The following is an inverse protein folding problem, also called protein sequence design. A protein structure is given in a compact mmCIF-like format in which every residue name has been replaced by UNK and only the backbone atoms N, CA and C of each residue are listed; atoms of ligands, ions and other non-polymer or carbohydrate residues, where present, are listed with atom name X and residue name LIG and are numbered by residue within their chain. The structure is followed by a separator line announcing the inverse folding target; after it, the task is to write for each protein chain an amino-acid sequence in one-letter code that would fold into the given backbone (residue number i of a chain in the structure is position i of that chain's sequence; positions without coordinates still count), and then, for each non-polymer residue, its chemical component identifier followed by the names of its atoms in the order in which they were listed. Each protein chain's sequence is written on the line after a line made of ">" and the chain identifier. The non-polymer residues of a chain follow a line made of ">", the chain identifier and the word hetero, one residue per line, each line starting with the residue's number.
data_IF_252064597442
#
_entry.id   IF_252064597442
#
_cell.length_a   1.000
_cell.length_b   1.000
_cell.length_c   1.000
_cell.angle_alpha   90.00
_cell.angle_beta   90.00
_cell.angle_gamma   90.00
#
_symmetry.space_group_name_H-M   'P 1'
#
loop_
_entity.id
_entity.type
_entity.pdbx_description
1 polymer ?
#
# COMPACT_ATOMS: atom_id res chain seq x y z
N UNK A 1 1.64 -16.52 -5.33
CA UNK A 1 2.31 -16.67 -4.19
C UNK A 1 3.52 -17.34 -4.88
N UNK A 2 4.59 -17.48 -4.86
CA UNK A 2 5.68 -18.84 -4.67
C UNK A 2 5.71 -19.71 -3.93
N UNK A 3 5.70 -20.88 -3.98
CA UNK A 3 5.76 -21.82 -3.22
C UNK A 3 6.93 -21.68 -1.63
N UNK A 4 7.66 -21.08 -2.09
CA UNK A 4 8.47 -20.83 -1.14
C UNK A 4 8.18 -19.50 0.08
N UNK A 5 6.69 -18.50 -0.43
CA UNK A 5 6.16 -17.68 0.16
C UNK A 5 5.51 -17.97 1.11
N UNK A 6 4.97 -19.54 1.27
CA UNK A 6 3.69 -19.62 2.06
C UNK A 6 4.73 -20.67 3.04
N UNK A 7 5.77 -20.78 3.08
CA UNK A 7 6.45 -21.59 4.18
C UNK A 7 6.74 -20.19 5.29
N UNK A 8 6.53 -19.10 4.62
CA UNK A 8 6.75 -17.85 5.93
C UNK A 8 5.44 -17.44 6.26
N UNK A 9 4.53 -17.56 5.63
CA UNK A 9 2.87 -17.31 5.80
C UNK A 9 2.21 -17.59 6.87
N UNK A 10 1.50 -16.64 7.31
CA UNK A 10 0.23 -17.14 8.35
C UNK A 10 -1.14 -16.61 7.61
N UNK A 11 -2.49 -17.42 7.88
CA UNK A 11 -3.60 -17.59 7.03
C UNK A 11 -4.22 -16.10 8.58
N UNK A 12 -4.59 -15.29 8.63
CA UNK A 12 -5.40 -14.25 9.43
C UNK A 12 -6.87 -14.53 9.13
N UNK A 13 -7.43 -15.16 10.41
CA UNK A 13 -9.50 -15.40 9.84
C UNK A 13 -9.47 -13.99 10.54
N UNK A 14 -10.19 -12.72 10.11
CA UNK A 14 -10.97 -11.92 10.63
C UNK A 14 -11.93 -12.22 10.73
N UNK A 15 -13.07 -10.96 11.83
CA UNK A 15 -14.75 -11.28 12.53
C UNK A 15 -14.71 -12.60 13.29
N UNK A 16 -13.67 -12.77 14.22
CA UNK A 16 -13.55 -13.83 15.16
C UNK A 16 -15.31 -13.95 16.07
N UNK A 17 -15.32 -12.56 16.21
CA UNK A 17 -16.66 -12.40 17.15
C UNK A 17 -18.37 -12.84 16.10
N UNK A 18 -18.43 -13.44 15.25
CA UNK A 18 -19.46 -13.68 14.26
C UNK A 18 -19.56 -15.17 14.07
N UNK A 19 -18.47 -15.75 14.44
CA UNK A 19 -18.59 -16.83 14.55
C UNK A 19 -19.63 -18.01 15.86
N UNK A 20 -20.06 -18.29 15.61
CA UNK A 20 -21.33 -19.15 16.76
C UNK A 20 -20.32 -19.57 17.90
N UNK A 21 -20.72 -19.44 19.40
CA UNK A 21 -20.49 -20.16 20.29
C UNK A 21 -20.37 -21.32 20.53
N UNK A 22 -19.16 -22.23 20.81
CA UNK A 22 -18.86 -23.26 20.41
C UNK A 22 -18.50 -23.78 19.07
N UNK A 23 -18.41 -22.63 17.99
CA UNK A 23 -18.02 -23.06 16.68
C UNK A 23 -16.57 -23.18 16.57
N UNK A 24 -15.76 -23.57 15.43
CA UNK A 24 -14.49 -22.70 15.03
C UNK A 24 -14.72 -23.07 13.50
N UNK A 25 -13.60 -22.28 13.59
CA UNK A 25 -12.78 -21.56 12.20
C UNK A 25 -12.90 -23.30 11.08
N UNK A 26 -11.95 -24.18 12.04
CA UNK A 26 -11.81 -25.17 11.32
C UNK A 26 -12.82 -25.94 10.64
N UNK A 27 -13.79 -25.90 11.68
CA UNK A 27 -15.43 -26.91 11.31
C UNK A 27 -16.14 -25.83 10.04
N UNK A 28 -15.75 -24.46 10.59
CA UNK A 28 -16.92 -23.34 9.70
C UNK A 28 -16.53 -23.65 8.16
N UNK A 29 -15.11 -23.06 8.38
CA UNK A 29 -14.58 -22.56 6.94
C UNK A 29 -13.62 -23.57 6.34
N UNK A 30 -12.59 -24.36 7.02
CA UNK A 30 -11.79 -24.68 6.35
C UNK A 30 -11.71 -26.45 5.58
N UNK A 31 -12.72 -26.99 6.54
CA UNK A 31 -13.21 -28.11 6.39
C UNK A 31 -14.43 -27.88 5.15
N UNK A 32 -14.71 -26.88 5.17
CA UNK A 32 -15.96 -26.90 4.19
C UNK A 32 -15.34 -26.41 2.39
N UNK A 33 -13.87 -25.59 2.50
CA UNK A 33 -13.64 -25.26 1.14
C UNK A 33 -12.04 -25.65 0.82
N UNK A 34 -12.36 -26.33 -0.37
CA UNK A 34 -10.85 -27.54 -0.61
C UNK A 34 -9.42 -26.39 -0.88
N UNK A 35 -9.67 -25.26 -1.67
CA UNK A 35 -9.08 -24.30 -1.86
C UNK A 35 -8.23 -23.84 -0.71
N UNK A 36 -9.17 -23.45 0.15
CA UNK A 36 -8.28 -22.42 1.60
C UNK A 36 -8.05 -23.80 2.59
N UNK A 37 -8.30 -25.08 2.81
CA UNK A 37 -7.62 -26.27 3.12
C UNK A 37 -6.31 -26.65 2.22
N UNK A 38 -5.96 -26.43 0.94
CA UNK A 38 -4.99 -26.18 0.00
C UNK A 38 -3.54 -25.20 0.34
N UNK A 39 -4.54 -24.17 0.54
CA UNK A 39 -3.79 -22.91 1.11
C UNK A 39 -3.12 -22.98 2.11
N UNK A 40 -4.09 -23.69 3.35
CA UNK A 40 -3.65 -23.66 4.73
C UNK A 40 -2.63 -24.79 4.85
N UNK A 41 -2.30 -25.96 3.65
CA UNK A 41 -1.75 -26.94 3.85
C UNK A 41 -0.16 -26.63 3.84
N UNK A 42 -0.16 -25.46 2.51
CA UNK A 42 1.07 -24.49 2.20
C UNK A 42 1.58 -23.74 2.92
N UNK A 43 0.82 -23.27 3.54
CA UNK A 43 0.93 -22.90 5.24
C UNK A 43 1.70 -23.61 5.95
N UNK A 44 1.43 -25.14 6.23
CA UNK A 44 2.04 -25.65 6.97
C UNK A 44 1.13 -25.70 8.02
N UNK A 45 -0.22 -25.44 8.24
CA UNK A 45 -1.59 -25.79 9.14
C UNK A 45 -1.36 -23.95 9.75
N UNK A 46 -0.88 -23.07 9.66
CA UNK A 46 -0.50 -22.23 10.40
C UNK A 46 -1.85 -21.20 10.35
N UNK A 47 -2.59 -20.59 11.05
CA UNK A 47 -3.74 -19.93 10.86
C UNK A 47 -4.14 -19.17 12.48
N UNK A 48 -4.68 -17.86 12.36
CA UNK A 48 -5.46 -17.13 13.95
C UNK A 48 -6.94 -16.48 13.00
N UNK A 49 -7.28 -16.21 14.24
CA UNK A 49 -8.39 -15.78 14.25
C UNK A 49 -8.49 -14.78 15.06
N UNK A 50 -8.88 -13.56 14.17
CA UNK A 50 -8.88 -12.00 15.03
C UNK A 50 -10.30 -11.71 15.47
N UNK A 51 -10.80 -11.38 16.12
CA UNK A 51 -11.67 -10.19 16.57
C UNK A 51 -11.30 -8.79 17.09
N UNK A 52 -11.43 -8.06 15.78
CA UNK A 52 -11.28 -6.55 15.75
C UNK A 52 -11.88 -5.65 16.60
N UNK A 53 -13.11 -5.85 17.48
CA UNK A 53 -14.20 -5.59 18.21
C UNK A 53 -13.15 -5.85 19.59
N UNK A 54 -12.21 -6.64 19.78
CA UNK A 54 -11.45 -6.79 21.10
C UNK A 54 -10.40 -5.97 21.70
N UNK A 55 -10.42 -4.86 21.33
CA UNK A 55 -9.36 -4.03 20.54
C UNK A 55 -8.38 -3.89 22.43
N UNK A 56 -8.73 -4.10 23.74
CA UNK A 56 -8.07 -4.24 24.96
C UNK A 56 -7.60 -5.95 24.86
N UNK A 57 -8.40 -6.72 24.37
CA UNK A 57 -7.48 -7.84 24.21
C UNK A 57 -6.05 -7.99 23.28
N UNK A 58 -4.82 -8.23 24.71
CA UNK A 58 -3.68 -8.43 23.97
C UNK A 58 -2.99 -10.01 23.88
N UNK A 59 -4.01 -10.82 24.18
CA UNK A 59 -3.61 -12.40 23.74
C UNK A 59 -3.63 -13.03 22.29
N UNK A 60 -4.82 -11.80 21.61
CA UNK A 60 -4.60 -12.45 20.18
C UNK A 60 -3.73 -12.17 19.34
N UNK A 61 -2.72 -10.80 19.66
CA UNK A 61 -1.57 -10.37 19.14
C UNK A 61 -0.43 -11.18 19.84
N UNK A 62 -0.68 -11.78 20.99
CA UNK A 62 0.20 -12.56 21.78
C UNK A 62 0.72 -14.05 20.66
N UNK A 63 -0.61 -14.89 20.85
CA UNK A 63 -0.75 -15.87 19.49
C UNK A 63 -0.32 -15.84 18.15
N UNK A 64 -0.50 -14.16 18.17
CA UNK A 64 0.35 -14.01 16.40
C UNK A 64 1.44 -13.91 16.22
N UNK A 65 2.00 -13.51 16.94
CA UNK A 65 3.32 -13.50 17.34
C UNK A 65 3.91 -15.03 17.99
N UNK A 66 3.78 -15.65 18.59
CA UNK A 66 3.70 -16.84 18.89
C UNK A 66 4.20 -17.85 17.33
N UNK A 67 3.35 -17.63 16.26
CA UNK A 67 3.11 -18.43 15.33
C UNK A 67 4.48 -17.32 14.33
N UNK A 68 4.36 -16.04 14.36
CA UNK A 68 5.52 -15.77 13.68
C UNK A 68 6.71 -16.22 14.22
N UNK A 69 7.32 -16.45 15.48
CA UNK A 69 8.26 -17.26 16.29
C UNK A 69 8.38 -18.73 15.66
N UNK A 70 7.34 -19.42 15.66
CA UNK A 70 7.36 -20.67 14.82
C UNK A 70 7.75 -20.76 13.63
N UNK A 71 7.86 -19.45 13.00
CA UNK A 71 7.57 -19.64 11.34
C UNK A 71 9.25 -19.36 11.14
N UNK A 72 9.70 -18.53 12.13
CA UNK A 72 11.46 -17.76 11.88
C UNK A 72 12.27 -19.02 12.38
N UNK A 73 11.93 -19.78 13.33
CA UNK A 73 12.28 -21.38 13.91
C UNK A 73 12.13 -22.35 13.10
N UNK A 74 11.11 -23.04 12.65
CA UNK A 74 10.64 -23.38 11.72
C UNK A 74 11.62 -23.02 9.79
N UNK A 75 11.45 -22.56 9.71
CA UNK A 75 12.95 -21.86 8.58
C UNK A 75 14.42 -21.57 8.89
N UNK A 76 14.74 -22.06 9.89
CA UNK A 76 15.93 -22.15 10.59
C UNK A 76 16.42 -20.87 10.64
N UNK A 77 15.90 -20.01 11.27
CA UNK A 77 15.93 -18.50 12.30
C UNK A 77 16.19 -17.74 10.92
N UNK A 78 16.10 -18.12 9.35
CA UNK A 78 15.53 -16.82 8.38
C UNK A 78 14.67 -16.43 7.79
N UNK A 79 14.57 -15.43 6.98
CA UNK A 79 13.42 -14.71 6.53
C UNK A 79 13.68 -15.12 4.97
N UNK A 80 12.59 -14.52 4.79
CA UNK A 80 11.82 -14.57 3.23
C UNK A 80 12.45 -13.02 2.63
N UNK A 81 13.38 -13.25 1.83
CA UNK A 81 14.35 -12.36 1.09
C UNK A 81 13.75 -12.15 -0.19
N UNK A 82 14.33 -10.76 -0.77
CA UNK A 82 14.36 -10.28 -2.16
C UNK A 82 14.56 -11.81 -3.06
N UNK A 83 15.36 -12.42 -2.90
CA UNK A 83 16.18 -13.53 -4.10
C UNK A 83 14.99 -14.40 -3.88
N UNK A 84 14.39 -14.72 -2.79
CA UNK A 84 13.64 -15.90 -2.71
C UNK A 84 13.07 -15.23 -4.14
N UNK A 85 11.94 -13.77 -3.58
CA UNK A 85 11.00 -13.45 -4.68
C UNK A 85 11.05 -13.39 -6.27
N UNK A 86 12.85 -13.03 -6.62
CA UNK A 86 12.46 -12.74 -7.70
C UNK A 86 13.07 -14.06 -8.53
N UNK A 87 13.65 -15.38 -7.43
CA UNK A 87 13.54 -16.54 -8.17
C UNK A 87 11.58 -17.08 -8.08
N UNK A 88 11.22 -16.84 -7.56
CA UNK A 88 9.66 -17.21 -7.55
C UNK A 88 9.09 -16.21 -8.90
N UNK A 89 9.68 -14.91 -9.57
CA UNK A 89 8.90 -14.20 -10.42
C UNK A 89 9.71 -15.01 -11.73
N UNK A 90 11.32 -15.38 -11.81
CA UNK A 90 11.87 -15.91 -12.58
C UNK A 90 11.59 -17.46 -13.06
N UNK A 91 10.62 -18.46 -12.26
CA UNK A 91 10.06 -19.44 -12.42
C UNK A 91 8.91 -19.24 -13.27
N UNK A 92 8.25 -18.42 -12.54
CA UNK A 92 6.64 -17.59 -13.35
C UNK A 92 7.00 -17.48 -14.77
N UNK A 93 8.19 -16.62 -14.71
CA UNK A 93 7.81 -16.04 -16.66
C UNK A 93 8.37 -17.49 -17.22
N UNK A 94 9.41 -18.39 -16.77
CA UNK A 94 9.86 -19.43 -17.36
C UNK A 94 8.78 -20.23 -17.58
N UNK A 95 7.67 -20.69 -16.69
CA UNK A 95 6.16 -20.97 -16.94
C UNK A 95 5.36 -20.40 -18.43
N UNK A 96 5.06 -19.23 -17.72
CA UNK A 96 4.39 -18.37 -19.11
C UNK A 96 5.25 -18.20 -20.47
N UNK A 97 6.33 -18.21 -20.68
CA UNK A 97 7.05 -18.72 -21.62
C UNK A 97 7.04 -19.91 -22.58
N UNK A 98 6.87 -21.03 -21.67
CA UNK A 98 6.89 -22.45 -22.35
C UNK A 98 5.43 -22.48 -22.68
N UNK A 99 4.37 -22.28 -21.92
CA UNK A 99 2.80 -22.05 -22.30
C UNK A 99 2.91 -21.50 -23.74
N UNK A 100 3.83 -20.03 -23.73
CA UNK A 100 3.48 -19.06 -25.04
C UNK A 100 4.24 -20.20 -26.03
N UNK A 101 5.43 -20.77 -25.87
CA UNK A 101 5.73 -21.77 -27.01
C UNK A 101 5.18 -22.81 -27.49
N UNK A 102 4.00 -23.57 -26.37
CA UNK A 102 3.27 -24.74 -26.64
C UNK A 102 2.13 -24.07 -27.72
N UNK A 103 1.68 -22.72 -27.06
CA UNK A 103 0.55 -22.16 -27.97
C UNK A 103 0.58 -21.80 -29.31
N UNK A 104 1.98 -21.28 -29.76
CA UNK A 104 2.60 -21.04 -30.68
C UNK A 104 2.62 -22.39 -31.94
N UNK A 105 3.02 -23.67 -31.28
CA UNK A 105 3.58 -24.80 -31.73
C UNK A 105 2.18 -25.12 -32.08
N UNK A 106 1.35 -24.88 -31.29
CA UNK A 106 -0.46 -25.60 -31.37
C UNK A 106 -1.29 -24.80 -32.87
N UNK A 107 -0.62 -23.78 -32.25
CA UNK A 107 -1.48 -22.69 -33.61
C UNK A 107 -0.56 -22.86 -35.07
N UNK A 108 0.67 -23.45 -35.25
CA UNK A 108 1.47 -23.57 -36.40
C UNK A 108 1.09 -25.36 -37.08
N UNK A 109 0.92 -25.77 -36.19
CA UNK A 109 0.20 -26.89 -36.31
C UNK A 109 -0.97 -27.17 -37.02
N UNK A 110 -1.87 -26.28 -36.45
CA UNK A 110 -3.22 -25.73 -37.16
C UNK A 110 -3.33 -25.41 -38.30
N UNK A 111 -2.41 -24.04 -38.84
CA UNK A 111 -1.80 -23.58 -39.91
C UNK A 111 -1.40 -24.76 -41.04
N UNK A 112 -0.41 -25.67 -40.51
CA UNK A 112 -0.42 -26.70 -41.15
C UNK A 112 -1.28 -27.42 -41.95
N UNK A 113 -2.24 -27.83 -40.92
CA UNK A 113 -3.26 -28.53 -41.09
C UNK A 113 -4.12 -27.84 -41.98
N UNK A 114 -4.37 -26.58 -41.74
CA UNK A 114 -5.67 -26.07 -42.67
C UNK A 114 -4.72 -26.04 -43.90
N UNK A 115 -3.82 -25.32 -44.30
CA UNK A 115 -2.64 -25.29 -45.63
C UNK A 115 -2.86 -26.62 -46.11
N UNK A 116 -3.05 -27.85 -45.34
CA UNK A 116 -2.55 -29.46 -46.16
C UNK A 116 -4.60 -29.67 -46.72
N UNK A 117 -5.46 -29.21 -46.27
CA UNK A 117 -6.82 -29.75 -46.50
C UNK A 117 -6.87 -28.76 -47.89
N UNK A 118 -6.45 -27.19 -47.82
CA UNK A 118 -6.77 -26.44 -49.17
C UNK A 118 -5.68 -26.91 -50.18
N UNK A 119 -4.68 -27.61 -50.11
CA UNK A 119 -4.02 -27.94 -51.01
C UNK A 119 -4.47 -29.10 -51.81
N UNK A 120 -4.80 -30.34 -50.91
CA UNK A 120 -5.95 -31.48 -51.24
C UNK A 120 -7.18 -31.34 -52.04
N UNK A 121 -7.80 -29.80 -51.27
CA UNK A 121 -9.06 -29.13 -51.97
C UNK A 121 -8.63 -29.23 -53.43
N UNK A 122 -7.29 -27.71 -53.52
CA UNK A 122 -7.48 -27.73 -54.56
C UNK A 122 -7.07 -28.65 -56.05
N UNK A 123 -5.97 -29.59 -55.09
CA UNK A 123 -5.25 -31.26 -56.18
C UNK A 123 -6.56 -31.46 -56.63
N UNK A 124 -7.60 -32.16 -55.66
CA UNK A 124 -8.43 -32.86 -56.06
C UNK A 124 -9.36 -32.04 -57.06
N UNK A 125 -9.69 -30.48 -57.15
CA UNK A 125 -10.60 -29.92 -58.45
C UNK A 125 -9.52 -29.66 -59.63
N UNK A 126 -8.05 -29.73 -59.41
CA UNK A 126 -7.50 -29.40 -60.78
C UNK A 126 -7.64 -31.00 -61.56
N UNK A 127 -7.57 -32.40 -60.70
CA UNK A 127 -7.78 -33.51 -61.36
C UNK A 127 -9.21 -33.73 -62.37
N UNK A 128 -10.07 -33.10 -61.61
CA UNK A 128 -11.29 -33.48 -61.89
C UNK A 128 -11.37 -32.23 -63.23
N UNK A 129 -11.12 -30.93 -63.11
CA UNK A 129 -11.04 -29.84 -64.71
C UNK A 129 -9.90 -31.17 -65.55
N UNK A 130 -8.93 -31.76 -65.41
CA UNK A 130 -7.62 -32.76 -66.44
C UNK A 130 -8.61 -33.52 -66.62
N UNK A 131 -9.38 -34.17 -66.04
CA UNK A 131 -10.29 -35.44 -66.97
C UNK A 131 -11.41 -34.62 -67.55
N UNK A 132 -12.43 -33.79 -67.04
CA UNK A 132 -13.13 -33.07 -68.19
C UNK A 132 -12.60 -32.98 -69.48
N UNK A 133 -10.93 -32.16 -69.53
CA UNK A 133 -10.29 -31.47 -70.69
C UNK A 133 -9.94 -33.11 -71.42
N UNK A 134 -9.72 -34.21 -70.94
CA UNK A 134 -9.12 -35.39 -71.57
C UNK A 134 -10.56 -36.25 -72.04
N UNK A 135 -11.53 -36.37 -71.42
CA UNK A 135 -12.83 -36.85 -72.31
C UNK A 135 -13.00 -36.14 -73.51
N UNK A 136 -13.28 -34.67 -73.07
CA UNK A 136 -13.64 -33.89 -74.35
C UNK A 136 -13.06 -33.93 -75.80
N UNK A 137 -11.47 -33.88 -75.18
CA UNK A 137 -10.20 -34.02 -76.46
C UNK A 137 -10.45 -35.50 -77.21
N UNK A 138 -10.87 -36.49 -76.16
CA UNK A 138 -10.99 -38.05 -76.66
C UNK A 138 -12.54 -37.95 -77.35
N UNK A 139 -13.58 -37.16 -77.15
CA UNK A 139 -14.75 -36.82 -78.11
C UNK A 139 -14.51 -36.38 -79.35
N UNK A 140 -13.90 -35.06 -79.16
CA UNK A 140 -13.44 -34.57 -80.59
C UNK A 140 -12.65 -35.64 -81.52
N UNK A 141 -11.76 -36.49 -81.02
CA UNK A 141 -10.70 -37.20 -81.57
C UNK A 141 -11.95 -38.03 -82.25
N UNK A 142 -12.61 -38.76 -81.84
CA UNK A 142 -13.71 -40.08 -82.19
C UNK A 142 -14.76 -39.29 -83.39
N UNK A 143 -15.17 -38.09 -83.06
CA UNK A 143 -16.14 -37.21 -84.12
C UNK A 143 -15.47 -37.27 -85.29
N UNK A 144 -14.20 -36.97 -85.31
CA UNK A 144 -13.00 -36.80 -86.82
C UNK A 144 -12.59 -38.00 -87.18
N UNK A 145 -12.68 -38.96 -86.43
CA UNK A 145 -12.41 -40.12 -87.23
C UNK A 145 -13.58 -40.60 -88.22
N UNK A 146 -14.93 -40.78 -87.24
CA UNK A 146 -16.10 -41.50 -87.48
C UNK A 146 -16.40 -40.65 -89.04
N UNK A 147 -15.95 -39.54 -89.06
CA UNK A 147 -16.11 -38.39 -90.01
C UNK A 147 -15.28 -38.97 -91.39
N UNK A 148 -14.05 -39.11 -91.06
CA UNK A 148 -13.08 -39.37 -92.17
C UNK A 148 -13.50 -40.70 -92.39
N UNK A 149 -14.05 -41.66 -91.73
CA UNK A 149 -14.65 -43.12 -92.64
C UNK A 149 -15.65 -42.87 -93.19
N UNK A 150 -16.40 -41.89 -92.88
CA UNK A 150 -17.75 -41.59 -93.72
C UNK A 150 -16.98 -40.97 -95.20
N UNK A 151 -15.99 -40.78 -95.29
CA UNK A 151 -15.26 -39.63 -96.25
C UNK A 151 -15.15 -41.29 -96.97
N UNK A 152 -14.15 -41.80 -96.81
CA UNK A 152 -13.48 -43.05 -97.03
C UNK A 152 -14.35 -43.60 -98.16
N UNK A 153 -15.37 -44.02 -97.11
CA UNK A 153 -16.76 -44.93 -97.26
C UNK A 153 -17.28 -44.57 -98.98
N UNK A 154 -17.77 -43.41 -98.76
CA UNK A 154 -18.13 -42.20 -100.15
C UNK A 154 -17.02 -42.19 -100.85
N UNK A 155 -16.00 -42.44 -100.67
CA UNK A 155 -14.98 -42.43 -102.30
C UNK A 155 -15.18 -43.81 -102.40
N UNK A 156 -15.07 -44.62 -101.75
CA UNK A 156 -14.67 -46.34 -102.47
C UNK A 156 -16.46 -46.98 -102.96
N UNK A 157 -17.32 -46.09 -102.69
CA UNK A 157 -18.61 -46.17 -103.27
C UNK A 157 -18.66 -45.99 -104.87
N UNK A 158 -18.24 -44.05 -104.94
CA UNK A 158 -17.93 -43.64 -106.09
C UNK A 158 -16.76 -44.52 -106.98
N UNK A 159 -15.91 -45.28 -106.46
CA UNK A 159 -14.83 -45.53 -107.04
C UNK A 159 -15.26 -46.92 -107.81
N UNK A 160 -16.02 -47.51 -107.05
CA UNK A 160 -17.20 -48.85 -107.08
C UNK A 160 -17.71 -48.97 -108.55
N UNK A 161 -18.70 -47.69 -108.50
CA UNK A 161 -19.85 -47.19 -109.54
C UNK A 161 -19.02 -47.11 -110.63
N UNK A 162 -17.90 -46.35 -110.49
CA UNK A 162 -16.83 -45.58 -111.53
C UNK A 162 -15.91 -47.36 -112.30
N UNK A 163 -15.60 -48.03 -111.65
CA UNK A 163 -15.20 -49.10 -112.49
C UNK A 163 -16.40 -50.45 -112.87
N UNK A 164 -17.54 -50.55 -112.09
CA UNK A 164 -18.48 -51.18 -112.87
C UNK A 164 -19.28 -50.44 -114.02
N UNK A 165 -19.41 -49.29 -114.43
CA UNK A 165 -19.20 -48.94 -115.42
C UNK A 165 -18.66 -48.76 -116.87
N UNK A 166 -17.45 -48.91 -116.29
CA UNK A 166 -16.17 -48.88 -117.42
C UNK A 166 -16.27 -50.04 -118.24
N UNK A 167 -16.56 -51.15 -117.31
CA UNK A 167 -16.73 -52.82 -117.76
C UNK A 167 -17.84 -53.00 -118.84
N UNK A 168 -18.84 -52.31 -118.92
CA UNK A 168 -20.26 -52.82 -119.36
C UNK A 168 -20.27 -51.62 -120.35
N UNK A 169 -18.74 -50.97 -120.93
CA UNK A 169 -19.02 -49.77 -121.91
C UNK A 169 -18.44 -49.89 -123.23
N UNK A 170 -17.59 -50.66 -123.27
CA UNK A 170 -16.60 -51.72 -123.85
C UNK A 170 -17.31 -52.58 -125.47
N UNK A 171 -18.90 -52.49 -125.14
CA UNK A 171 -19.94 -53.26 -126.50
C UNK A 171 -20.71 -51.95 -126.96
N UNK A 172 -20.96 -50.80 -126.27
CA UNK A 172 -21.98 -49.83 -127.19
C UNK A 172 -22.00 -48.83 -127.74
N UNK A 173 -20.01 -48.57 -127.98
CA UNK A 173 -19.38 -47.40 -128.75
C UNK A 173 -19.47 -46.91 -129.50
N UNK A 174 -20.46 -47.39 -130.79
CA UNK A 174 -20.59 -46.76 -131.64
C UNK A 174 -21.27 -46.41 -131.98
N UNK A 175 -22.78 -46.36 -131.75
CA UNK A 175 -24.12 -46.03 -131.96
C UNK A 175 -24.41 -45.36 -130.76
N UNK A 176 -23.84 -44.97 -129.43
CA UNK A 176 -23.89 -43.57 -128.57
C UNK A 176 -23.21 -41.94 -129.12
N UNK A 177 -22.69 -42.28 -129.99
CA UNK A 177 -21.81 -40.89 -129.87
C UNK A 177 -22.57 -39.62 -130.27
N UNK A 178 -23.68 -39.69 -130.51
CA UNK A 178 -25.09 -38.20 -130.90
C UNK A 178 -25.78 -38.48 -129.95
N UNK A 179 -26.43 -39.54 -128.95
CA UNK A 179 -27.49 -39.71 -128.01
C UNK A 179 -26.27 -39.23 -126.68
N UNK A 180 -25.35 -39.65 -126.86
CA UNK A 180 -24.33 -39.13 -125.90
C UNK A 180 -23.92 -38.01 -125.29
N UNK A 181 -23.53 -37.35 -126.11
CA UNK A 181 -23.49 -36.09 -125.73
C UNK A 181 -24.79 -35.32 -125.14
N UNK A 182 -26.62 -35.20 -125.63
CA UNK A 182 -27.23 -34.98 -125.16
C UNK A 182 -27.57 -35.01 -123.55
N UNK A 183 -26.89 -36.85 -123.58
CA UNK A 183 -27.29 -37.11 -121.81
C UNK A 183 -26.16 -36.75 -121.20
N UNK A 184 -25.23 -36.35 -121.30
CA UNK A 184 -23.58 -35.58 -120.89
C UNK A 184 -23.93 -34.09 -120.50
N UNK A 185 -24.77 -33.51 -121.52
CA UNK A 185 -25.27 -32.35 -120.99
C UNK A 185 -26.33 -32.31 -119.50
N UNK A 186 -27.28 -32.96 -119.85
CA UNK A 186 -28.07 -33.50 -118.45
C UNK A 186 -27.57 -33.80 -117.66
N UNK A 187 -26.54 -34.58 -117.54
CA UNK A 187 -25.99 -35.06 -116.05
C UNK A 187 -24.99 -34.27 -115.15
N UNK A 188 -23.97 -33.23 -116.55
CA UNK A 188 -23.57 -32.33 -116.21
C UNK A 188 -23.80 -30.76 -115.58
N UNK A 189 -25.49 -30.57 -115.87
CA UNK A 189 -26.66 -29.79 -115.52
C UNK A 189 -26.95 -30.50 -114.26
N UNK A 190 -27.52 -31.34 -114.04
CA UNK A 190 -27.74 -31.93 -112.70
C UNK A 190 -26.94 -32.04 -111.55
N UNK A 191 -25.62 -32.37 -112.12
CA UNK A 191 -24.69 -32.24 -111.46
C UNK A 191 -23.83 -30.72 -110.89
N UNK A 192 -24.22 -29.97 -111.84
CA UNK A 192 -23.73 -28.48 -111.55
C UNK A 192 -25.24 -27.88 -110.40
N UNK A 193 -26.07 -28.23 -110.87
CA UNK A 193 -27.45 -27.95 -109.88
C UNK A 193 -27.12 -28.46 -108.93
N UNK A 194 -27.22 -29.99 -108.03
CA UNK A 194 -26.61 -30.57 -107.26
C UNK A 194 -25.36 -29.71 -106.40
N UNK A 195 -24.28 -29.54 -107.21
CA UNK A 195 -23.27 -28.53 -106.55
C UNK A 195 -23.68 -27.38 -105.94
N UNK A 196 -24.17 -26.63 -106.69
CA UNK A 196 -24.88 -25.15 -106.53
C UNK A 196 -25.84 -25.54 -105.16
N UNK A 197 -26.88 -26.15 -105.19
CA UNK A 197 -27.66 -26.85 -103.66
C UNK A 197 -26.65 -27.06 -102.44
N UNK A 198 -25.97 -27.64 -102.91
CA UNK A 198 -24.86 -28.47 -101.52
C UNK A 198 -24.46 -27.10 -101.08
N UNK A 199 -23.41 -26.12 -101.89
CA UNK A 199 -22.93 -24.58 -102.00
C UNK A 199 -24.15 -23.87 -101.35
N UNK A 200 -25.35 -23.94 -101.68
CA UNK A 200 -25.86 -22.97 -100.96
C UNK A 200 -26.55 -23.67 -99.09
N UNK A 201 -26.63 -25.13 -99.17
CA UNK A 201 -26.65 -25.41 -97.77
C UNK A 201 -25.59 -25.15 -97.15
N UNK A 202 -24.22 -25.34 -97.35
CA UNK A 202 -22.97 -24.63 -97.11
C UNK A 202 -23.18 -23.38 -96.92
N UNK A 203 -23.67 -22.54 -97.07
CA UNK A 203 -23.27 -21.26 -97.31
C UNK A 203 -24.83 -20.94 -96.15
N UNK A 204 -25.60 -21.75 -96.08
CA UNK A 204 -26.69 -21.47 -95.27
C UNK A 204 -26.25 -21.55 -93.77
N UNK A 205 -25.68 -22.95 -93.38
CA UNK A 205 -24.69 -23.12 -92.39
C UNK A 205 -23.84 -22.46 -91.70
N UNK A 206 -22.74 -22.11 -93.14
CA UNK A 206 -21.79 -21.09 -92.67
C UNK A 206 -22.43 -19.71 -91.79
N UNK A 207 -23.48 -19.11 -92.57
CA UNK A 207 -24.38 -18.11 -91.84
C UNK A 207 -24.32 -18.03 -90.70
N UNK A 208 -25.28 -19.22 -90.26
CA UNK A 208 -26.19 -19.43 -88.70
C UNK A 208 -24.20 -19.99 -87.89
N UNK A 209 -23.60 -20.19 -88.06
CA UNK A 209 -22.27 -20.09 -87.37
C UNK A 209 -21.75 -19.00 -86.90
N UNK A 210 -21.29 -17.79 -88.14
CA UNK A 210 -21.22 -16.68 -87.82
C UNK A 210 -21.92 -15.87 -87.36
N UNK A 211 -23.25 -16.37 -86.93
CA UNK A 211 -24.52 -15.12 -86.12
C UNK A 211 -24.01 -16.05 -84.63
N UNK A 212 -23.85 -17.04 -84.80
CA UNK A 212 -23.63 -17.89 -83.19
C UNK A 212 -22.32 -17.02 -82.26
N UNK A 213 -21.28 -17.28 -83.35
CA UNK A 213 -19.96 -16.64 -82.77
C UNK A 213 -19.99 -15.30 -82.29
N UNK A 214 -20.87 -14.08 -83.29
CA UNK A 214 -21.23 -12.75 -82.97
C UNK A 214 -22.01 -12.91 -81.53
N UNK A 215 -23.02 -13.75 -81.02
CA UNK A 215 -24.16 -13.88 -80.11
C UNK A 215 -22.75 -14.07 -78.88
N UNK A 216 -22.14 -14.77 -79.30
CA UNK A 216 -21.20 -15.42 -78.14
C UNK A 216 -20.01 -14.55 -77.44
N UNK A 217 -19.63 -13.56 -78.61
CA UNK A 217 -18.51 -12.47 -78.36
C UNK A 217 -19.55 -11.08 -78.16
N UNK A 218 -20.80 -11.04 -78.16
CA UNK A 218 -21.32 -10.11 -77.60
C UNK A 218 -21.61 -10.41 -76.33
N UNK A 219 -21.82 -11.58 -75.97
CA UNK A 219 -21.87 -12.00 -74.54
C UNK A 219 -20.84 -11.83 -73.70
N UNK A 220 -19.66 -12.30 -74.45
CA UNK A 220 -18.03 -12.09 -73.94
C UNK A 220 -17.79 -10.96 -74.05
N UNK A 221 -18.16 -9.95 -74.24
CA UNK A 221 -17.44 -8.51 -74.01
C UNK A 221 -18.85 -7.99 -73.16
N UNK A 222 -20.50 -8.15 -72.72
CA UNK A 222 -21.08 -7.84 -72.16
C UNK A 222 -20.56 -7.89 -70.56
N UNK A 223 -20.03 -9.48 -70.77
CA UNK A 223 -19.49 -9.74 -69.10
C UNK A 223 -18.14 -9.38 -68.74
N UNK A 224 -17.10 -9.41 -69.59
CA UNK A 224 -15.91 -8.41 -69.42
C UNK A 224 -16.25 -7.13 -68.75
N UNK A 225 -17.36 -6.55 -69.10
CA UNK A 225 -17.91 -4.59 -68.78
C UNK A 225 -18.02 -4.59 -66.97
N UNK A 226 -19.26 -5.77 -67.42
CA UNK A 226 -20.08 -5.99 -66.10
C UNK A 226 -18.41 -6.22 -64.86
N UNK A 227 -17.29 -7.02 -65.61
CA UNK A 227 -16.53 -7.66 -63.88
C UNK A 227 -16.02 -6.21 -63.84
N UNK A 228 -15.78 -5.52 -65.07
CA UNK A 228 -15.30 -4.30 -64.68
C UNK A 228 -15.25 -3.29 -64.18
N UNK A 229 -16.66 -3.10 -64.01
CA UNK A 229 -17.43 -2.21 -63.22
C UNK A 229 -17.68 -2.73 -61.94
N UNK A 230 -18.25 -4.22 -61.57
CA UNK A 230 -17.93 -4.71 -60.44
C UNK A 230 -16.22 -4.28 -59.52
N UNK A 231 -15.46 -4.54 -60.17
CA UNK A 231 -14.27 -4.22 -59.73
C UNK A 231 -13.65 -2.92 -59.21
N UNK A 232 -14.13 -1.87 -60.81
CA UNK A 232 -14.44 -0.57 -59.85
C UNK A 232 -15.13 -0.11 -58.95
N UNK A 233 -16.06 -0.73 -58.41
CA UNK A 233 -17.34 -0.63 -57.85
C UNK A 233 -16.65 -0.59 -56.25
N UNK A 234 -16.30 -2.43 -56.09
CA UNK A 234 -15.53 -2.97 -55.04
C UNK A 234 -14.63 -1.92 -54.61
N UNK A 235 -13.39 -1.41 -55.70
CA UNK A 235 -12.15 -0.29 -55.20
C UNK A 235 -12.58 0.85 -54.66
N UNK A 236 -13.79 1.43 -55.28
CA UNK A 236 -14.54 2.88 -54.66
C UNK A 236 -14.52 2.54 -52.74
N UNK A 237 -15.46 1.53 -52.67
CA UNK A 237 -16.24 0.80 -50.93
C UNK A 237 -15.13 0.66 -50.51
N UNK A 238 -13.92 0.08 -50.61
CA UNK A 238 -12.82 -0.24 -50.10
C UNK A 238 -11.85 1.09 -49.51
N UNK A 239 -11.68 1.73 -50.43
CA UNK A 239 -11.40 3.32 -50.39
C UNK A 239 -12.29 4.46 -49.41
N UNK A 240 -13.48 3.95 -49.24
CA UNK A 240 -14.48 4.56 -48.32
C UNK A 240 -14.41 4.19 -47.22
N UNK A 241 -14.31 2.41 -46.83
CA UNK A 241 -14.09 2.09 -46.25
C UNK A 241 -12.91 3.03 -45.17
N UNK A 242 -11.45 3.06 -45.72
CA UNK A 242 -10.45 3.03 -45.19
C UNK A 242 -10.67 4.44 -45.07
N UNK A 243 -11.43 5.65 -45.78
CA UNK A 243 -11.37 6.71 -45.44
C UNK A 243 -12.47 7.49 -44.07
N UNK A 244 -13.64 6.43 -44.18
CA UNK A 244 -13.87 6.35 -42.83
C UNK A 244 -13.80 5.30 -41.59
N UNK A 245 -12.92 4.56 -41.70
CA UNK A 245 -11.68 3.98 -40.76
C UNK A 245 -10.38 4.96 -40.15
N UNK A 246 -10.41 5.78 -41.03
CA UNK A 246 -9.13 7.01 -40.92
C UNK A 246 -10.00 7.83 -39.86
N UNK A 247 -11.00 8.16 -40.33
CA UNK A 247 -12.20 9.26 -39.71
C UNK A 247 -12.60 8.83 -38.08
N UNK A 248 -12.55 7.91 -37.88
CA UNK A 248 -13.23 7.18 -36.91
C UNK A 248 -11.84 7.28 -35.92
N UNK A 249 -10.76 7.24 -36.70
CA UNK A 249 -9.11 6.82 -35.49
C UNK A 249 -9.17 8.59 -35.45
N UNK A 250 -9.16 9.42 -36.43
CA UNK A 250 -9.03 10.55 -35.82
C UNK A 250 -9.61 11.12 -34.86
N UNK A 251 -11.05 10.59 -35.07
CA UNK A 251 -11.97 11.44 -33.80
C UNK A 251 -11.74 10.44 -32.71
N UNK A 252 -11.09 9.22 -32.20
CA UNK A 252 -10.75 8.71 -31.34
C UNK A 252 -9.67 9.48 -30.54
N UNK A 253 -8.75 9.51 -31.82
CA UNK A 253 -7.07 10.27 -31.26
C UNK A 253 -7.41 11.26 -30.53
N UNK A 254 -8.59 12.59 -31.26
CA UNK A 254 -9.01 13.81 -30.63
C UNK A 254 -9.67 13.69 -29.51
N UNK A 255 -10.80 12.70 -29.28
CA UNK A 255 -10.88 12.30 -27.81
C UNK A 255 -10.13 11.69 -26.74
N UNK A 256 -8.92 11.41 -26.92
CA UNK A 256 -7.80 10.90 -26.03
C UNK A 256 -7.41 12.05 -25.66
N UNK A 257 -7.06 12.78 -26.86
CA UNK A 257 -6.21 14.47 -26.16
C UNK A 257 -7.00 14.97 -25.72
N UNK A 258 -8.42 15.56 -25.87
CA UNK A 258 -9.06 16.47 -24.72
C UNK A 258 -9.08 15.38 -23.29
N UNK A 259 -9.08 14.15 -23.38
CA UNK A 259 -9.05 13.56 -22.00
C UNK A 259 -7.90 13.60 -21.28
N UNK A 260 -6.74 13.36 -22.28
CA UNK A 260 -5.64 13.90 -21.48
C UNK A 260 -5.47 15.11 -21.02
N UNK A 261 -5.85 15.83 -22.09
CA UNK A 261 -5.26 17.61 -21.20
C UNK A 261 -6.55 17.77 -20.12
N UNK A 262 -7.65 17.29 -20.18
CA UNK A 262 -8.65 17.38 -18.55
C UNK A 262 -7.55 16.70 -17.44
N UNK A 263 -7.18 15.42 -17.67
CA UNK A 263 -6.50 15.27 -16.75
C UNK A 263 -5.27 15.60 -16.28
N UNK A 264 -4.51 16.33 -17.01
CA UNK A 264 -3.63 17.21 -16.97
C UNK A 264 -4.02 18.44 -15.97
N UNK A 265 -4.92 18.63 -16.52
CA UNK A 265 -5.89 19.96 -15.59
C UNK A 265 -5.96 19.86 -14.46
N UNK A 266 -6.84 18.49 -13.77
CA UNK A 266 -6.96 17.70 -12.64
C UNK A 266 -5.63 17.85 -11.84
N UNK A 267 -5.02 17.09 -12.68
CA UNK A 267 -3.48 16.64 -11.80
C UNK A 267 -2.77 18.38 -11.25
N UNK A 268 -3.15 19.11 -12.58
CA UNK A 268 -1.86 19.64 -11.87
C UNK A 268 -3.15 20.85 -10.66
N UNK A 269 -4.09 21.03 -10.80
CA UNK A 269 -5.07 21.54 -9.57
C UNK A 269 -4.92 20.85 -7.94
N UNK A 270 -4.66 19.02 -8.61
CA UNK A 270 -4.27 18.15 -7.24
C UNK A 270 -2.96 18.64 -6.51
N UNK A 271 -1.82 18.61 -7.37
CA UNK A 271 -0.57 19.46 -6.92
C UNK A 271 -0.36 20.83 -6.45
N UNK A 272 -1.26 21.58 -7.20
CA UNK A 272 -1.35 22.93 -6.39
C UNK A 272 -1.95 23.09 -4.92
N UNK A 273 -3.43 22.13 -5.12
CA UNK A 273 -3.80 22.38 -3.76
C UNK A 273 -2.42 21.29 -2.82
N UNK A 274 -1.78 20.59 -2.99
CA UNK A 274 -0.86 19.73 -2.01
C UNK A 274 0.07 20.66 -1.34
N UNK A 275 0.66 21.11 -2.64
CA UNK A 275 1.84 22.38 -2.29
C UNK A 275 1.00 23.42 -1.17
N UNK A 276 -0.32 23.88 -1.03
CA UNK A 276 -0.62 24.52 -0.56
C UNK A 276 -1.11 24.22 1.23
N UNK A 277 -1.22 22.84 1.12
CA UNK A 277 -1.36 21.94 2.15
C UNK A 277 0.05 21.70 2.69
N UNK A 278 0.76 21.60 2.08
CA UNK A 278 2.19 21.48 2.77
C UNK A 278 2.86 22.71 3.83
N UNK A 279 2.96 24.07 2.57
CA UNK A 279 3.01 25.50 2.82
C UNK A 279 2.37 25.33 4.15
N UNK A 280 1.00 25.35 4.72
CA UNK A 280 0.31 25.29 5.53
C UNK A 280 0.64 24.50 6.82
N UNK A 281 0.86 23.53 6.41
CA UNK A 281 2.03 22.35 7.35
C UNK A 281 3.12 22.79 7.96
N UNK A 282 4.27 23.45 6.40
CA UNK A 282 5.23 23.97 7.43
C UNK A 282 5.18 25.19 8.05
N UNK A 283 4.08 25.64 7.86
CA UNK A 283 3.58 27.29 8.59
C UNK A 283 3.39 26.82 10.24
N UNK A 284 2.58 26.17 10.42
CA UNK A 284 2.08 25.58 11.24
C UNK A 284 2.96 24.77 12.17
N UNK A 285 4.43 24.01 11.40
CA UNK A 285 5.32 23.65 12.39
C UNK A 285 6.36 24.39 13.04
N UNK A 286 6.66 25.45 12.38
CA UNK A 286 7.04 26.89 12.73
C UNK A 286 6.64 27.48 13.81
N UNK A 287 5.46 27.60 14.06
CA UNK A 287 4.59 28.56 14.59
C UNK A 287 4.91 27.47 16.09
N UNK A 288 4.56 25.93 16.07
CA UNK A 288 4.47 25.34 17.03
C UNK A 288 6.03 25.15 17.75
N UNK A 289 7.06 25.35 17.00
CA UNK A 289 8.46 25.53 17.15
C UNK A 289 8.98 26.67 17.86
N UNK A 290 8.44 27.50 17.05
CA UNK A 290 8.84 29.00 18.20
C UNK A 290 7.71 28.83 19.24
N UNK A 291 6.74 28.58 19.54
CA UNK A 291 5.91 28.76 20.88
C UNK A 291 6.36 27.59 21.75
N UNK A 292 7.75 26.53 21.45
CA UNK A 292 8.46 25.64 22.31
C UNK A 292 9.63 26.77 22.62
N UNK A 293 10.49 26.67 21.57
CA UNK A 293 11.38 28.01 21.81
C UNK A 293 11.07 28.38 23.03
N UNK A 294 10.18 29.77 22.90
CA UNK A 294 9.79 30.63 23.94
C UNK A 294 9.16 29.94 25.19
N UNK A 295 8.40 28.99 24.89
CA UNK A 295 8.27 28.32 26.36
C UNK A 295 9.56 27.55 27.09
N UNK A 296 10.70 27.87 26.24
CA UNK A 296 12.10 26.63 26.90
C UNK A 296 12.57 28.14 27.55
N UNK A 297 12.29 29.36 26.91
CA UNK A 297 13.36 30.14 27.42
C UNK A 297 12.80 30.87 28.77
N UNK A 298 11.23 30.62 28.63
CA UNK A 298 10.65 31.44 29.71
C UNK A 298 10.64 30.31 30.77
N UNK A 299 10.74 29.05 31.38
CA UNK A 299 11.31 27.75 31.90
C UNK A 299 12.46 28.42 32.24
N UNK A 300 13.70 28.58 31.30
CA UNK A 300 14.97 28.98 31.68
C UNK A 300 14.74 30.27 32.89
N UNK A 301 14.44 30.89 32.47
CA UNK A 301 14.16 32.40 33.21
C UNK A 301 13.41 32.25 34.64
N UNK A 302 12.56 31.51 34.88
CA UNK A 302 11.75 31.22 35.76
C UNK A 302 13.18 30.41 36.71
N UNK A 303 13.30 29.52 36.30
CA UNK A 303 14.50 28.54 36.98
C UNK A 303 15.80 29.51 36.90
N UNK A 304 16.19 30.43 36.29
CA UNK A 304 17.38 31.41 36.89
C UNK A 304 17.28 32.22 37.47
N UNK A 305 15.69 33.07 37.67
CA UNK A 305 14.70 33.41 39.21
C UNK A 305 15.01 33.14 40.45
N UNK A 306 14.29 31.70 40.33
CA UNK A 306 14.42 30.78 41.37
C UNK A 306 15.67 30.53 41.78
N UNK A 307 16.89 30.17 40.97
CA UNK A 307 18.27 30.09 42.02
C UNK A 307 18.79 31.10 42.20
N UNK A 308 18.24 32.49 41.53
CA UNK A 308 19.03 33.81 42.47
C UNK A 308 17.88 34.32 43.74
N UNK A 309 17.14 33.90 43.97
CA UNK A 309 16.02 34.21 45.08
C UNK A 309 16.24 33.13 46.10
N UNK A 310 16.88 31.99 46.01
CA UNK A 310 17.41 31.14 46.80
C UNK A 310 19.31 31.42 47.47
N UNK A 311 19.99 31.89 46.13
CA UNK A 311 21.12 32.58 46.30
C UNK A 311 20.98 34.16 47.36
N UNK A 312 19.64 34.63 46.98
CA UNK A 312 19.26 35.88 48.32
C UNK A 312 19.26 35.67 49.14
N UNK A 313 18.41 34.58 49.66
CA UNK A 313 18.18 33.80 50.98
C UNK A 313 18.87 33.39 51.76
N UNK A 314 19.87 32.69 51.25
CA UNK A 314 21.01 32.44 51.65
C UNK A 314 21.54 33.13 52.12
N UNK A 315 22.34 34.50 51.63
CA UNK A 315 22.47 36.02 51.69
C UNK A 315 22.12 35.97 52.54
N UNK A 316 21.06 36.63 53.12
CA UNK A 316 20.29 36.81 53.85
C UNK A 316 19.90 36.09 55.26
N UNK A 317 19.89 35.03 55.03
CA UNK A 317 20.27 34.30 56.58
C UNK A 317 21.49 34.16 56.88
N UNK A 318 22.52 34.04 56.21
CA UNK A 318 24.13 34.24 56.86
C UNK A 318 24.22 35.60 57.43
N UNK A 319 23.80 36.75 56.74
CA UNK A 319 23.51 38.09 57.63
C UNK A 319 23.12 38.10 59.05
N UNK A 320 21.97 37.37 58.98
CA UNK A 320 21.05 37.61 60.37
C UNK A 320 22.26 36.25 60.89
N UNK A 321 22.40 35.67 60.60
CA UNK A 321 23.29 34.54 61.70
C UNK A 321 24.47 35.48 62.01
N UNK A 322 25.37 36.34 61.46
CA UNK A 322 26.43 37.51 61.74
C UNK A 322 26.01 38.05 62.65
N UNK A 323 24.79 38.54 62.35
CA UNK A 323 24.16 39.64 63.39
C UNK A 323 23.60 39.07 64.92
N UNK A 324 22.93 37.90 64.84
CA UNK A 324 22.71 36.81 65.58
C UNK A 324 24.00 36.75 66.81
N UNK A 325 25.16 36.14 66.07
CA UNK A 325 26.51 36.19 66.14
C UNK A 325 26.66 37.16 67.60
N UNK A 326 27.20 38.60 66.66
CA UNK A 326 27.63 39.95 67.37
C UNK A 326 26.32 40.08 68.75
N UNK A 327 25.37 39.87 68.52
CA UNK A 327 24.46 39.82 69.52
C UNK A 327 24.74 39.28 70.85
N UNK A 328 24.76 38.10 70.54
CA UNK A 328 25.47 36.93 71.43
C UNK A 328 26.85 37.60 72.36
N UNK A 329 27.69 38.02 71.62
CA UNK A 329 28.72 37.93 72.05
C UNK A 329 28.88 39.08 73.21
N UNK A 330 27.51 40.52 72.83
CA UNK A 330 27.56 41.73 73.37
C UNK A 330 26.72 41.28 74.67
N UNK A 331 25.95 40.36 75.00
CA UNK A 331 25.41 39.84 75.55
C UNK A 331 26.02 38.52 76.42
N UNK A 332 27.01 38.33 76.01
CA UNK A 332 27.98 37.61 76.91
C UNK A 332 28.76 38.77 78.10
N UNK A 333 29.63 39.79 77.05
CA UNK A 333 29.75 40.56 77.64
C UNK A 333 29.21 41.47 78.79
N UNK A 334 27.93 42.03 78.57
CA UNK A 334 27.16 42.91 79.61
C UNK A 334 26.98 41.42 80.54
N UNK A 335 26.91 40.33 80.62
CA UNK A 335 26.62 39.15 81.80
C UNK A 335 27.79 39.38 82.57
N UNK A 336 28.67 38.89 81.86
CA UNK A 336 29.72 39.31 82.47
C UNK A 336 30.47 40.44 83.16
N UNK A 337 30.10 42.17 82.61
CA UNK A 337 30.14 42.99 83.45
C UNK A 337 28.94 42.96 84.74
N UNK A 338 28.07 42.98 84.53
CA UNK A 338 26.88 42.81 85.27
C UNK A 338 27.18 41.48 86.65
N UNK A 339 27.44 40.49 86.73
CA UNK A 339 28.04 39.47 87.51
C UNK A 339 29.83 39.98 88.05
N UNK A 340 30.69 40.84 87.46
CA UNK A 340 31.30 41.41 88.27
C UNK A 340 31.18 42.91 89.23
N UNK A 341 30.18 43.21 88.52
CA UNK A 341 29.01 44.65 89.70
C UNK A 341 28.37 43.63 90.38
N UNK A 342 28.26 42.80 90.42
CA UNK A 342 27.33 41.74 91.49
C UNK A 342 28.49 41.79 92.54
N UNK A 343 29.71 41.13 91.82
CA UNK A 343 30.71 40.71 93.14
C UNK A 343 31.30 41.91 93.96
N UNK A 344 31.61 43.06 93.78
CA UNK A 344 31.85 44.38 93.90
C UNK A 344 31.22 44.65 95.25
N UNK A 345 29.54 44.85 94.27
CA UNK A 345 28.48 45.38 95.45
C UNK A 345 28.82 43.83 96.72
N UNK A 346 28.73 43.10 96.90
CA UNK A 346 29.01 41.81 97.88
C UNK A 346 29.99 42.42 98.66
N UNK A 347 31.15 42.92 98.02
CA UNK A 347 32.30 42.79 98.36
C UNK A 347 32.29 44.02 98.92
N UNK A 348 31.67 44.89 98.50
CA UNK A 348 31.06 46.28 99.09
C UNK A 348 30.75 46.11 100.47
N UNK A 349 29.23 45.52 100.30
CA UNK A 349 28.44 45.36 101.59
C UNK A 349 28.95 44.19 102.44
N UNK A 350 30.01 43.37 102.07
CA UNK A 350 30.68 42.96 103.36
C UNK A 350 32.05 43.69 103.97
N UNK A 351 32.58 44.90 103.23
CA UNK A 351 33.39 45.37 104.18
C UNK A 351 32.80 46.51 105.05
N UNK A 352 31.29 47.12 104.53
CA UNK A 352 30.11 47.40 105.39
C UNK A 352 30.04 46.73 106.72
N UNK A 353 29.76 45.57 106.57
CA UNK A 353 29.37 44.77 107.48
C UNK A 353 30.76 44.84 108.62
N UNK A 354 31.35 44.40 108.04
CA UNK A 354 33.39 44.25 108.97
C UNK A 354 33.25 45.69 109.79
N UNK A 355 33.34 46.87 108.80
CA UNK A 355 32.80 48.13 109.10
C UNK A 355 31.93 48.15 110.84
N UNK A 356 30.88 47.91 110.12
CA UNK A 356 29.60 47.91 111.53
C UNK A 356 29.90 46.99 112.55
N UNK A 357 30.71 45.77 112.14
CA UNK A 357 30.93 44.85 113.24
C UNK A 357 31.91 45.68 113.77
N UNK A 358 33.03 45.88 113.52
CA UNK A 358 34.14 47.09 113.86
C UNK A 358 33.70 48.03 115.06
N UNK A 359 32.54 48.73 114.76
CA UNK A 359 31.85 49.87 115.03
C UNK A 359 31.31 48.91 116.80
N UNK A 360 30.46 47.86 116.27
CA UNK A 360 29.95 47.61 117.56
C UNK A 360 31.18 46.69 118.61
N UNK A 361 32.05 46.11 117.62
CA UNK A 361 32.74 45.69 118.71
C UNK A 361 33.74 46.90 119.70
N UNK A 362 33.78 48.33 119.10
CA UNK A 362 34.30 49.10 119.83
C UNK A 362 33.05 49.54 121.01
N UNK A 363 31.98 50.37 120.22
CA UNK A 363 31.06 50.21 121.13
C UNK A 363 30.69 49.62 122.34
N UNK A 364 30.55 47.89 122.20
CA UNK A 364 30.85 46.97 123.24
C UNK A 364 31.81 46.65 124.23
N UNK A 365 33.65 47.39 123.47
CA UNK A 365 34.20 47.41 124.93
C UNK A 365 34.39 48.92 125.43
N UNK A 366 33.85 49.88 125.06
CA UNK A 366 33.18 50.80 125.56
C UNK A 366 32.19 50.74 126.77
N UNK A 367 31.14 49.69 126.04
CA UNK A 367 30.02 49.21 126.91
C UNK A 367 30.59 47.90 128.49
N UNK A 368 31.39 48.10 127.89
CA UNK A 368 32.37 46.73 128.63
C UNK A 368 33.50 47.24 129.72
N UNK A 369 33.82 48.64 129.25
CA UNK A 369 34.54 49.60 130.35
C UNK A 369 33.60 50.63 131.08
N UNK A 370 32.35 51.07 130.67
CA UNK A 370 31.17 51.77 131.74
C UNK A 370 31.00 50.57 132.56
N UNK A 371 30.48 49.56 132.08
CA UNK A 371 30.14 48.43 133.03
C UNK A 371 30.74 47.99 133.78
N UNK A 372 32.66 48.04 133.53
CA UNK A 372 33.48 47.67 134.33
C UNK A 372 33.62 49.14 135.43
N UNK A 373 33.66 50.55 135.39
CA UNK A 373 33.26 51.37 135.48
C UNK A 373 32.10 51.58 136.87
N UNK A 374 31.25 50.96 136.07
CA UNK A 374 29.58 51.10 137.22
C UNK A 374 30.41 49.83 138.00
N UNK A 375 30.79 48.94 138.16
CA UNK A 375 31.08 47.27 138.42
C UNK A 375 32.26 47.52 139.86
N UNK A 376 33.02 48.81 139.51
CA UNK A 376 33.88 49.55 140.62
C UNK A 376 33.50 50.78 141.39
N UNK A 377 32.51 50.91 141.22
CA UNK A 377 31.80 52.40 141.73
C UNK A 377 30.33 51.50 142.86
N UNK A 378 30.16 50.17 142.50
CA UNK A 378 29.12 49.36 143.71
C UNK A 378 29.84 48.24 144.92
N UNK A 379 30.83 49.06 145.39
CA UNK A 379 32.06 47.89 146.02
C UNK A 379 32.19 49.08 147.41
N UNK A 380 31.74 50.00 148.07
CA UNK A 380 31.69 50.01 149.33
C UNK A 380 30.50 50.46 150.09
N UNK A 381 29.70 49.61 150.83
CA UNK A 381 28.95 49.79 151.92
C UNK A 381 27.78 49.44 151.59
N UNK A 382 26.38 49.03 151.67
CA UNK A 382 26.82 48.01 152.69
C UNK A 382 24.99 47.58 153.15
N UNK A 383 24.77 46.26 152.75
CA UNK A 383 24.11 45.03 153.59
C UNK A 383 22.54 44.85 153.00
N UNK A 384 21.58 44.13 152.89
CA UNK A 384 20.74 43.02 153.18
C UNK A 384 19.41 43.68 152.97
N UNK A 385 18.22 42.98 152.49
CA UNK A 385 17.22 41.50 152.45
C UNK A 385 16.60 41.27 151.81
N UNK A 386 16.62 39.88 151.32
CA UNK A 386 15.34 39.34 151.11
C UNK A 386 14.13 39.53 150.18
N UNK A 387 13.99 39.12 148.78
CA UNK A 387 13.52 37.67 148.68
C UNK A 387 11.99 37.74 148.52
N UNK A 388 11.52 37.52 147.74
CA UNK A 388 10.27 36.62 147.11
C UNK A 388 10.50 35.92 145.21
N UNK A 389 10.69 34.68 145.36
CA UNK A 389 10.54 34.07 143.88
C UNK A 389 9.07 33.81 143.67
N UNK A 390 8.73 34.19 142.26
CA UNK A 390 7.55 32.55 141.19
C UNK A 390 8.43 32.59 140.13
N UNK A 391 8.52 31.06 140.07
CA UNK A 391 8.66 30.37 138.69
C UNK A 391 7.55 30.54 138.08
N UNK A 392 7.56 30.87 136.77
CA UNK A 392 7.02 29.81 135.80
C UNK A 392 7.77 29.75 134.89
N UNK A 393 8.03 28.10 134.27
CA UNK A 393 8.64 27.82 133.45
C UNK A 393 8.02 26.90 132.05
N UNK A 394 8.51 27.25 131.05
CA UNK A 394 8.39 25.79 130.24
C UNK A 394 7.60 26.70 128.82
N UNK A 395 8.05 26.59 127.33
CA UNK A 395 8.98 25.18 126.50
C UNK A 395 9.07 25.73 125.42
N UNK A 396 10.80 26.09 125.03
CA UNK A 396 11.50 25.13 124.15
C UNK A 396 9.90 24.34 123.00
N UNK A 397 10.84 24.86 121.57
CA UNK A 397 11.73 24.11 120.23
C UNK A 397 11.68 24.65 119.41
N UNK A 398 12.68 24.59 118.17
CA UNK A 398 13.02 25.14 117.24
C UNK A 398 11.97 24.36 116.01
N UNK A 399 12.51 25.24 114.96
CA UNK A 399 12.40 24.63 113.55
C UNK A 399 11.98 26.42 112.44
N UNK A 400 12.49 26.48 111.32
CA UNK A 400 13.51 25.43 110.34
C UNK A 400 13.47 26.68 109.22
N UNK A 401 14.50 26.67 108.93
CA UNK A 401 14.38 27.83 107.71
C UNK A 401 14.57 26.57 106.38
N UNK A 402 13.52 26.86 105.34
CA UNK A 402 13.73 25.82 103.91
C UNK A 402 12.48 26.37 103.55
N UNK A 403 11.78 27.20 102.27
CA UNK A 403 12.57 26.82 101.16
C UNK A 403 11.40 26.53 99.92
N UNK A 404 11.06 27.37 98.83
CA UNK A 404 10.57 27.21 97.78
C UNK A 404 9.23 26.72 97.77
N UNK A 405 8.20 27.26 97.17
CA UNK A 405 7.28 26.99 95.72
C UNK A 405 5.76 26.97 95.81
N UNK A 406 5.31 27.54 94.70
CA UNK A 406 4.16 27.57 94.24
C UNK A 406 3.04 27.93 94.88
N UNK A 407 1.33 28.54 94.38
CA UNK A 407 0.78 28.98 93.06
C UNK A 407 -0.43 29.27 93.45
N UNK A 408 -0.92 30.16 92.04
CA UNK A 408 -2.62 30.43 92.04
C UNK A 408 -3.33 31.91 92.60
N UNK A 409 -3.23 32.65 91.22
CA UNK A 409 -4.27 33.11 90.77
C UNK A 409 -4.97 33.99 91.14
N UNK A 410 -5.82 35.09 91.03
CA UNK A 410 -6.20 35.53 89.52
C UNK A 410 -6.76 36.82 89.79
N UNK A 411 -7.19 37.32 88.59
CA UNK A 411 -8.40 38.69 87.83
C UNK A 411 -7.27 40.09 87.40
N UNK A 412 -7.67 40.24 86.40
CA UNK A 412 -8.58 39.92 84.88
C UNK A 412 -7.97 41.00 83.21
N UNK A 413 -9.39 40.26 83.15
CA UNK A 413 -9.07 40.75 81.84
C UNK A 413 -9.79 42.27 81.37
N UNK A 414 -9.44 42.56 80.28
CA UNK A 414 -10.63 42.97 79.62
C UNK A 414 -9.66 42.77 77.64
N UNK A 415 -10.68 41.98 77.01
CA UNK A 415 -10.64 42.13 75.20
C UNK A 415 -10.63 43.50 74.61
N UNK A 416 -9.97 43.28 73.43
CA UNK A 416 -10.47 43.65 72.21
C UNK A 416 -10.02 43.86 70.91
N UNK A 417 -10.13 43.69 69.78
CA UNK A 417 -10.17 44.11 68.49
C UNK A 417 -8.93 45.14 67.94
N UNK A 418 -7.65 45.13 66.83
CA UNK A 418 -8.08 45.37 65.35
C UNK A 418 -7.15 44.11 64.94
#
# INVERSE_FOLDING_TARGET
>A
MGSQALRYSVVVFTFGDCLEEGSSVQHCLINGCRDLAELLAGCGGRYCVFNNQSSKNKEQVSELLALVDSIMQSNGGSFYTSKMLQEAEDDLAQELQEERRVLNEKEELLKKKQEAIVKEWYDRELELVQQKYKREMEELKKKQELEKEKEEKLARDREGAFRHWMEENDKKEKEKKIQEMVRLMDIRREEEERREALQEELDKATRTLEEQIEREEKIKRAMKENIQKDRIENEKKDREREIQQIQKEQAIRQREEMRREALQKELNKLTQTLEEQNRMGEDREKQIEDLLRRAREENQREMDIQIENQRAEKRRTEALKQELKIIKTKLEQQNNSEESLKRQLEENLRREREKCNAEISVLKKHCDKKCSELSKKMKKSSTERHSTMSNVTGYVQEMGLVGLNAALESVGAPCSIQ
#
